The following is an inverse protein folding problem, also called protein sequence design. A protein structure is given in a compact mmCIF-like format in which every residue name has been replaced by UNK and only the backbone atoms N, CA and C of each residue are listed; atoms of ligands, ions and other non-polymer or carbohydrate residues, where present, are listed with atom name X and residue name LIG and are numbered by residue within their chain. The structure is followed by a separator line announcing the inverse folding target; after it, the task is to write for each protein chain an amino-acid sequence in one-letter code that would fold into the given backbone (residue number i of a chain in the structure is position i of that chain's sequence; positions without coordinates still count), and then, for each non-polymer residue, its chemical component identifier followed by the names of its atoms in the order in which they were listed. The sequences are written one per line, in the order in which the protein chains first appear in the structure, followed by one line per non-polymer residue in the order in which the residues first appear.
data_IF_190302320014
#
_entry.id   IF_190302320014
#
_cell.length_a   1.000
_cell.length_b   1.000
_cell.length_c   1.000
_cell.angle_alpha   90.00
_cell.angle_beta   90.00
_cell.angle_gamma   90.00
#
_symmetry.space_group_name_H-M   'P 1'
#
loop_
_entity.id
_entity.type
_entity.pdbx_description
1 polymer ?
#
# COMPACT_ATOMS: atom_id res chain seq x y z
N UNK A 1 21.71 -9.80 3.22
CA UNK A 1 20.64 -8.93 3.58
C UNK A 1 19.64 -8.34 2.39
N UNK A 2 18.63 -8.42 2.53
CA UNK A 2 17.64 -8.21 1.56
C UNK A 2 16.68 -6.86 2.43
N UNK A 3 15.81 -5.63 1.32
CA UNK A 3 15.70 -4.48 2.24
C UNK A 3 14.19 -5.04 1.47
N UNK A 4 13.34 -4.42 2.60
CA UNK A 4 12.19 -4.81 2.36
C UNK A 4 11.64 -2.66 2.40
N UNK A 5 11.10 -2.12 1.58
CA UNK A 5 10.12 -0.51 2.27
C UNK A 5 9.30 -0.03 1.29
N UNK A 6 8.27 0.46 2.11
CA UNK A 6 6.65 1.28 1.74
C UNK A 6 7.34 2.74 1.83
N UNK A 7 6.49 3.23 0.23
CA UNK A 7 7.04 4.91 -0.11
C UNK A 7 5.27 5.09 0.30
N UNK A 8 4.64 6.22 1.00
CA UNK A 8 3.64 6.92 0.91
C UNK A 8 4.13 8.30 0.28
N UNK A 9 2.99 8.46 -0.72
CA UNK A 9 2.90 9.83 -1.23
C UNK A 9 1.59 10.20 -1.09
N UNK A 10 1.62 11.18 -0.65
CA UNK A 10 -0.33 11.99 -0.58
C UNK A 10 -0.52 13.64 -1.40
N UNK A 11 -1.16 13.21 -2.65
CA UNK A 11 -1.73 14.36 -2.99
C UNK A 11 -2.54 14.46 -3.09
N UNK A 12 -2.98 16.05 -2.99
CA UNK A 12 -4.86 16.42 -3.14
C UNK A 12 -5.76 15.63 -2.26
N UNK A 13 -5.40 14.63 -1.20
CA UNK A 13 -6.10 14.08 -0.01
C UNK A 13 -6.14 12.23 -1.13
N UNK A 14 -5.30 12.01 -1.72
CA UNK A 14 -5.41 11.13 -1.98
C UNK A 14 -4.09 10.56 -2.16
N UNK A 15 -3.95 9.14 -1.23
CA UNK A 15 -2.63 8.55 -1.07
C UNK A 15 -2.05 7.34 -1.70
N UNK A 16 -1.20 7.61 -2.16
CA UNK A 16 -1.03 6.50 -2.95
C UNK A 16 0.66 5.37 -2.28
N UNK A 17 0.89 4.07 -2.66
CA UNK A 17 1.53 3.45 -1.93
C UNK A 17 2.51 2.65 -2.69
N UNK A 18 4.09 2.66 -2.69
CA UNK A 18 5.06 1.52 -3.75
C UNK A 18 5.73 0.83 -2.28
N UNK A 19 5.49 -0.65 -2.85
CA UNK A 19 6.86 -1.44 -2.32
C UNK A 19 7.72 -1.57 -3.31
N UNK A 20 8.48 -1.55 -2.52
CA UNK A 20 10.05 -1.94 -2.84
C UNK A 20 10.69 -3.06 -2.11
N UNK A 21 11.59 -4.01 -3.35
CA UNK A 21 12.33 -5.04 -2.52
C UNK A 21 13.67 -4.74 -3.16
N UNK A 22 14.73 -4.49 -2.33
CA UNK A 22 16.06 -4.06 -2.58
C UNK A 22 16.16 -2.88 -3.63
N UNK A 23 15.41 -1.93 -3.59
CA UNK A 23 14.68 -1.42 -4.64
C UNK A 23 14.32 -1.37 -5.72
N UNK A 24 14.07 -2.25 -5.62
CA UNK A 24 13.23 -2.63 -7.30
C UNK A 24 11.45 -2.72 -6.91
N UNK A 25 10.88 -1.82 -7.51
CA UNK A 25 9.44 -1.65 -7.32
C UNK A 25 8.62 -3.23 -7.39
N UNK A 26 7.96 -3.29 -6.50
CA UNK A 26 6.96 -5.05 -6.80
C UNK A 26 5.47 -4.71 -6.74
N UNK A 27 5.06 -3.28 -6.09
CA UNK A 27 3.64 -3.32 -6.16
C UNK A 27 3.26 -1.98 -5.68
N UNK A 28 2.07 -1.35 -6.28
CA UNK A 28 1.67 -0.11 -5.81
C UNK A 28 0.18 -0.17 -5.54
N UNK A 29 0.09 0.82 -5.18
CA UNK A 29 -1.61 0.91 -4.62
C UNK A 29 -1.80 2.44 -4.60
N UNK A 30 -2.98 2.23 -4.78
CA UNK A 30 -4.07 3.66 -4.59
C UNK A 30 -4.97 3.67 -3.78
N UNK A 31 -5.38 5.03 -2.82
CA UNK A 31 -6.08 5.21 -2.01
C UNK A 31 -7.82 4.60 -2.56
N UNK A 32 -7.85 4.20 -3.59
CA UNK A 32 -8.56 3.38 -4.26
C UNK A 32 -8.57 1.65 -4.02
N UNK A 33 -8.56 1.18 -3.41
CA UNK A 33 -8.03 0.15 -3.31
C UNK A 33 -7.92 -1.59 -3.99
N UNK A 34 -9.22 -0.63 -5.15
CA UNK A 34 -9.25 -1.76 -6.09
C UNK A 34 -8.12 -2.27 -6.86
N UNK A 35 -6.78 -1.46 -7.32
CA UNK A 35 -5.82 -2.21 -7.81
C UNK A 35 -4.75 -2.34 -7.22
N UNK A 36 -4.87 -3.15 -6.93
CA UNK A 36 -2.71 -3.92 -6.80
C UNK A 36 -2.34 -4.01 -7.44
N UNK A 37 -1.65 -3.42 -7.93
CA UNK A 37 -0.35 -3.24 -9.73
C UNK A 37 0.81 -4.07 -9.12
N UNK A 38 0.58 -5.53 -9.36
CA UNK A 38 1.41 -6.38 -9.41
C UNK A 38 3.13 -6.15 -10.36
N UNK A 39 4.30 -5.59 -9.89
CA UNK A 39 5.19 -5.63 -11.08
C UNK A 39 6.44 -6.72 -11.29
N UNK A 40 5.97 -7.49 -10.87
CA UNK A 40 7.13 -8.66 -11.15
C UNK A 40 6.14 -10.38 -11.23
N UNK A 41 7.00 -10.70 -11.67
CA UNK A 41 6.48 -12.43 -12.05
C UNK A 41 6.57 -13.37 -10.49
N UNK A 42 7.62 -13.37 -9.72
CA UNK A 42 7.50 -13.86 -8.69
C UNK A 42 6.24 -13.80 -7.34
N UNK A 43 5.86 -12.59 -7.42
CA UNK A 43 4.45 -12.41 -7.06
C UNK A 43 3.22 -13.71 -7.11
N UNK A 44 3.14 -13.75 -8.14
CA UNK A 44 2.11 -14.84 -8.75
C UNK A 44 2.51 -16.29 -8.41
N UNK A 45 4.03 -16.80 -7.65
CA UNK A 45 3.92 -18.10 -7.14
C UNK A 45 3.38 -17.36 -5.93
N UNK A 46 3.21 -16.58 -5.18
CA UNK A 46 2.78 -16.38 -3.59
C UNK A 46 1.47 -17.24 -3.61
N UNK A 47 0.32 -16.55 -4.62
CA UNK A 47 -0.48 -16.86 -4.99
C UNK A 47 -1.09 -18.28 -5.27
N UNK A 48 -0.12 -19.27 -5.53
CA UNK A 48 -0.16 -20.23 -5.83
C UNK A 48 0.02 -21.40 -4.14
N UNK A 49 1.07 -20.68 -3.58
CA UNK A 49 1.16 -21.00 -2.46
C UNK A 49 0.34 -20.50 -1.18
N UNK A 50 -0.20 -19.58 -1.35
CA UNK A 50 -1.02 -18.80 -0.75
C UNK A 50 -1.69 -17.91 -1.29
N UNK A 51 -3.30 -18.79 -1.97
CA UNK A 51 -4.48 -17.93 -2.29
C UNK A 51 -5.35 -16.45 -1.30
N UNK A 52 -4.43 -16.86 0.16
CA UNK A 52 -5.48 -15.39 0.49
C UNK A 52 -4.31 -13.90 0.86
N UNK A 53 -3.35 -14.46 0.61
CA UNK A 53 -1.91 -13.37 0.43
C UNK A 53 -2.76 -12.37 0.02
N UNK A 54 -3.41 -11.99 -1.11
CA UNK A 54 -3.70 -10.93 -1.78
C UNK A 54 -4.63 -10.42 -0.71
N UNK A 55 -5.81 -10.81 -0.38
CA UNK A 55 -7.15 -10.14 0.84
C UNK A 55 -6.43 -9.80 1.31
N UNK A 56 -5.17 -10.49 2.29
CA UNK A 56 -4.73 -10.15 3.79
C UNK A 56 -3.81 -8.79 3.47
N UNK A 57 -3.34 -8.65 2.58
CA UNK A 57 -2.75 -7.32 2.13
C UNK A 57 -3.61 -6.22 1.86
N UNK A 58 -4.48 -6.60 0.95
CA UNK A 58 -5.86 -5.59 0.91
C UNK A 58 -6.22 -5.31 2.20
N UNK A 59 -6.70 -6.31 2.89
CA UNK A 59 -7.31 -5.67 4.25
C UNK A 59 -6.42 -5.05 5.09
N UNK A 60 -4.96 -5.34 5.39
CA UNK A 60 -4.21 -4.55 6.16
C UNK A 60 -4.14 -2.75 5.51
N UNK A 61 -3.98 -2.83 3.91
CA UNK A 61 -3.90 -2.16 3.84
C UNK A 61 -5.01 -0.72 3.75
N UNK A 62 -6.38 -1.21 3.78
CA UNK A 62 -7.30 -0.50 3.65
C UNK A 62 -7.42 -0.10 5.28
N UNK A 63 -7.13 -0.64 6.31
CA UNK A 63 -7.17 -0.22 8.04
C UNK A 63 -5.84 1.06 8.02
N UNK A 64 -4.38 0.51 7.19
CA UNK A 64 -3.57 1.35 7.37
C UNK A 64 -3.85 2.98 6.46
N UNK A 65 -4.63 3.09 5.24
CA UNK A 65 -5.13 3.95 4.70
C UNK A 65 -5.74 4.69 5.31
N UNK A 66 -7.03 3.84 6.29
CA UNK A 66 -8.04 4.54 7.00
C UNK A 66 -7.48 5.29 8.16
N UNK A 67 -6.54 4.39 9.01
CA UNK A 67 -5.83 5.53 9.71
C UNK A 67 -5.02 6.90 9.34
N UNK A 68 -4.48 6.86 8.18
CA UNK A 68 -3.40 7.70 8.09
C UNK A 68 -4.82 8.72 7.42
N UNK A 69 -6.42 8.82 7.02
CA UNK A 69 -6.80 9.65 6.33
C UNK A 69 -7.86 10.40 7.94
N UNK A 70 -7.87 9.33 8.80
CA UNK A 70 -8.28 10.16 10.23
C UNK A 70 -6.91 11.20 10.90
N UNK A 71 -5.97 10.86 10.52
CA UNK A 71 -5.07 11.57 10.98
C UNK A 71 -4.69 12.76 10.18
N UNK A 72 -4.68 12.79 9.24
CA UNK A 72 -4.70 14.14 7.90
C UNK A 72 -5.91 14.98 8.39
N UNK A 73 -7.40 14.19 8.63
CA UNK A 73 -8.37 15.21 8.65
C UNK A 73 -8.47 15.84 10.57
N UNK A 74 -7.90 14.85 11.67
CA UNK A 74 -7.53 15.88 12.68
C UNK A 74 -6.44 16.93 12.46
N UNK A 75 -6.11 16.60 11.58
CA UNK A 75 -4.12 17.45 11.38
C UNK A 75 -4.69 19.03 10.95
N UNK A 76 -5.49 18.85 9.56
CA UNK A 76 -6.31 19.64 9.12
C UNK A 76 -7.29 20.57 9.93
N UNK A 77 -8.26 20.15 10.65
CA UNK A 77 -8.96 20.90 11.56
C UNK A 77 -8.27 21.61 12.76
N UNK A 78 -6.99 21.08 13.34
CA UNK A 78 -6.10 21.84 14.48
C UNK A 78 -5.31 22.94 13.66
N UNK A 79 -5.23 23.15 12.40
CA UNK A 79 -4.54 23.92 11.92
C UNK A 79 -5.99 25.48 11.44
N UNK A 80 -6.57 24.63 11.59
CA UNK A 80 -8.00 26.12 11.68
C UNK A 80 -8.26 27.06 12.79
#
# INVERSE_FOLDING_TARGET
THTLQYIADITAGISYTVGELDGEQFVSYGSNVTEMILKTEWIKKIDADDPNYRKREKDQMSDDHGELQELLTQAVDHTK
#
